data_IF_398261442327
#
_entry.id   IF_398261442327
#
_cell.length_a   1.000
_cell.length_b   1.000
_cell.length_c   1.000
_cell.angle_alpha   90.00
_cell.angle_beta   90.00
_cell.angle_gamma   90.00
#
_symmetry.space_group_name_H-M   'P 1'
#
loop_
_entity.id
_entity.type
_entity.pdbx_description
1 polymer ?
#
# COMPACT_ATOMS: atom_id res chain seq x y z
N UNK A 1 -9.54 25.87 18.83
CA UNK A 1 -10.36 25.91 17.80
C UNK A 1 -11.21 26.76 17.31
N UNK A 2 -11.43 26.99 15.93
CA UNK A 2 -11.95 27.78 15.29
C UNK A 2 -13.35 27.36 15.32
N UNK A 3 -14.33 27.75 15.06
CA UNK A 3 -15.40 27.56 14.49
C UNK A 3 -15.32 27.79 13.15
N UNK A 4 -15.91 26.90 12.32
CA UNK A 4 -16.54 26.81 11.10
C UNK A 4 -16.31 25.68 10.30
N UNK A 5 -16.45 25.76 8.81
CA UNK A 5 -16.38 24.82 7.64
C UNK A 5 -15.40 24.89 6.91
N UNK A 6 -14.63 24.24 6.41
CA UNK A 6 -13.84 24.14 5.48
C UNK A 6 -14.25 22.49 4.17
N UNK A 7 -14.33 23.18 2.90
CA UNK A 7 -14.15 21.57 1.67
C UNK A 7 -13.82 22.04 0.93
N UNK A 8 -12.91 21.42 0.75
CA UNK A 8 -11.88 21.20 0.06
C UNK A 8 -11.61 19.89 -1.49
N UNK A 9 -11.54 20.11 -2.91
CA UNK A 9 -11.20 19.27 -3.24
C UNK A 9 -10.23 19.56 -4.40
N UNK A 10 -9.59 18.06 -4.66
CA UNK A 10 -8.40 18.03 -5.17
C UNK A 10 -8.30 16.91 -6.73
N UNK A 11 -7.75 17.59 -7.50
CA UNK A 11 -7.27 16.55 -8.72
C UNK A 11 -5.67 16.31 -8.63
N UNK A 12 -5.37 15.21 -8.57
CA UNK A 12 -3.58 14.48 -8.93
C UNK A 12 -3.09 13.83 -10.25
N UNK A 13 -2.12 13.61 -10.64
CA UNK A 13 -1.94 12.73 -11.25
C UNK A 13 -0.30 11.54 -10.37
N UNK A 14 -1.04 10.70 -9.38
CA UNK A 14 -0.38 10.53 -8.65
C UNK A 14 -1.14 8.73 -8.12
N UNK A 15 -0.57 8.54 -7.60
CA UNK A 15 -1.17 7.15 -6.27
C UNK A 15 -2.81 7.55 -6.41
N UNK A 16 -3.09 8.07 -6.05
CA UNK A 16 -4.65 8.58 -6.53
C UNK A 16 -4.95 10.04 -7.38
N UNK A 17 -6.64 10.03 -7.42
CA UNK A 17 -6.70 11.05 -9.14
C UNK A 17 -7.49 11.97 -7.95
N UNK A 18 -8.80 11.68 -7.24
CA UNK A 18 -9.47 12.28 -6.51
C UNK A 18 -9.28 12.59 -5.05
N UNK A 19 -9.32 13.87 -4.55
CA UNK A 19 -9.42 13.66 -3.75
C UNK A 19 -10.72 14.48 -2.57
N UNK A 20 -11.59 14.57 -2.06
CA UNK A 20 -12.45 15.59 -1.43
C UNK A 20 -12.30 15.30 0.20
N UNK A 21 -12.70 16.96 0.99
CA UNK A 21 -12.33 16.59 2.22
C UNK A 21 -13.47 17.75 2.55
N UNK A 22 -14.02 17.12 3.94
CA UNK A 22 -14.89 18.31 4.78
C UNK A 22 -14.46 18.44 6.22
N UNK A 23 -14.44 19.51 6.75
CA UNK A 23 -13.85 19.86 8.05
C UNK A 23 -15.27 20.68 8.74
N UNK A 24 -15.79 20.37 9.83
CA UNK A 24 -16.55 21.34 10.83
C UNK A 24 -16.54 21.21 12.01
N UNK A 25 -15.85 22.44 12.56
CA UNK A 25 -15.40 22.94 14.17
C UNK A 25 -16.58 23.46 14.58
N UNK A 26 -16.97 23.64 15.73
CA UNK A 26 -18.10 24.23 16.77
C UNK A 26 -16.89 25.25 17.16
N UNK A 27 -15.71 25.45 17.22
CA UNK A 27 -15.55 27.03 18.27
C UNK A 27 -15.60 25.52 19.91
N UNK A 28 -15.12 26.50 20.76
CA UNK A 28 -15.71 26.14 21.90
C UNK A 28 -16.51 27.45 22.36
N UNK A 29 -17.59 26.42 22.52
CA UNK A 29 -19.60 26.41 22.69
C UNK A 29 -19.53 27.23 24.56
N UNK A 30 -20.62 28.11 24.99
CA UNK A 30 -20.85 28.72 25.72
C UNK A 30 -21.02 27.68 27.03
N UNK A 31 -21.38 26.40 26.82
CA UNK A 31 -21.05 25.46 27.69
C UNK A 31 -20.02 24.93 27.67
N UNK A 32 -18.82 25.03 27.13
CA UNK A 32 -17.61 24.82 27.22
C UNK A 32 -17.31 23.29 26.67
N UNK A 33 -18.26 22.87 25.43
CA UNK A 33 -18.19 22.07 25.22
C UNK A 33 -17.31 22.52 23.43
N UNK A 34 -16.45 21.43 22.65
CA UNK A 34 -16.17 21.79 21.51
C UNK A 34 -15.88 20.28 20.84
N UNK A 35 -16.14 20.94 19.09
CA UNK A 35 -16.51 19.31 18.54
C UNK A 35 -16.10 19.77 17.20
N UNK A 36 -14.81 18.45 16.86
CA UNK A 36 -14.37 18.70 15.43
C UNK A 36 -14.82 17.66 14.59
N UNK A 37 -15.18 17.82 13.33
CA UNK A 37 -15.32 16.14 12.60
C UNK A 37 -14.63 16.57 11.34
N UNK A 38 -13.67 15.64 10.69
CA UNK A 38 -13.41 15.61 8.85
C UNK A 38 -13.09 14.53 8.82
N UNK A 39 -13.57 14.34 7.56
CA UNK A 39 -13.72 13.53 6.72
C UNK A 39 -13.05 13.94 5.48
N UNK A 40 -12.15 13.01 4.95
CA UNK A 40 -11.46 12.79 3.50
C UNK A 40 -11.68 11.57 2.75
N UNK A 41 -11.77 11.97 1.59
CA UNK A 41 -12.14 10.71 0.79
C UNK A 41 -10.59 10.87 -0.74
N UNK A 42 -10.25 9.59 -0.96
CA UNK A 42 -8.85 9.87 -1.94
C UNK A 42 -9.63 8.58 -2.70
N UNK A 43 -9.14 8.77 -3.48
CA UNK A 43 -9.59 7.67 -5.11
C UNK A 43 -8.95 7.81 -6.26
N UNK A 44 -8.41 6.57 -6.78
CA UNK A 44 -8.49 6.28 -8.36
C UNK A 44 -8.71 5.06 -8.80
N UNK A 45 -9.47 5.24 -10.06
CA UNK A 45 -9.33 3.27 -10.69
C UNK A 45 -8.55 3.20 -11.38
N UNK A 46 -7.45 3.88 -11.46
CA UNK A 46 -6.07 3.27 -11.54
C UNK A 46 -5.29 4.31 -11.84
N UNK A 47 -4.30 4.50 -11.01
CA UNK A 47 -2.97 5.22 -10.85
C UNK A 47 -1.94 5.50 -11.72
N UNK A 48 -1.16 6.89 -11.30
CA UNK A 48 0.06 6.84 -12.52
C UNK A 48 0.44 5.53 -12.91
N UNK A 49 0.88 4.55 -12.37
CA UNK A 49 1.01 3.14 -12.76
C UNK A 49 -0.25 2.18 -13.02
N UNK A 50 0.31 2.36 -14.23
CA UNK A 50 -0.90 0.77 -14.68
C UNK A 50 -1.06 -0.26 -13.97
N UNK A 51 -2.46 -1.21 -13.72
CA UNK A 51 -2.66 -1.62 -12.86
C UNK A 51 -2.78 -1.12 -11.00
N UNK A 52 -2.62 0.03 -11.23
CA UNK A 52 -2.77 0.35 -9.84
C UNK A 52 -3.95 1.15 -9.52
N UNK A 53 -4.27 0.60 -8.03
CA UNK A 53 -5.97 1.63 -7.84
C UNK A 53 -5.93 2.38 -6.27
N UNK A 54 -6.45 2.88 -6.33
CA UNK A 54 -6.02 3.91 -4.72
C UNK A 54 -7.50 3.73 -3.88
N UNK A 55 -8.12 3.44 -3.13
CA UNK A 55 -9.25 3.50 -2.32
C UNK A 55 -9.14 3.64 -0.84
N UNK A 56 -9.73 5.34 -0.12
CA UNK A 56 -9.27 5.62 0.89
C UNK A 56 -9.96 6.04 1.52
N UNK A 57 -10.86 6.38 3.07
CA UNK A 57 -11.76 6.82 3.60
C UNK A 57 -11.02 7.44 4.77
N UNK A 58 -10.78 8.38 5.53
CA UNK A 58 -10.26 9.07 6.34
C UNK A 58 -11.18 10.02 6.92
N UNK A 59 -11.47 9.56 8.38
CA UNK A 59 -12.22 10.08 9.26
C UNK A 59 -11.36 10.53 10.72
N UNK A 60 -11.51 11.80 10.99
CA UNK A 60 -11.35 12.32 12.38
C UNK A 60 -12.32 13.14 13.43
N UNK A 61 -12.52 12.66 14.91
CA UNK A 61 -13.38 12.97 15.55
C UNK A 61 -12.75 13.46 16.59
N UNK A 62 -13.12 14.99 16.97
CA UNK A 62 -12.53 15.27 18.76
C UNK A 62 -13.85 15.63 19.18
N UNK A 63 -13.79 15.77 20.81
CA UNK A 63 -14.26 15.96 21.57
C UNK A 63 -13.90 17.10 22.78
N UNK A 64 -14.56 18.03 23.32
CA UNK A 64 -13.41 18.69 24.30
C UNK A 64 -14.43 19.19 25.10
N UNK A 65 -13.50 18.87 26.69
CA UNK A 65 -15.36 19.57 27.17
C UNK A 65 -14.18 20.32 28.46
N UNK A 66 -14.67 21.85 28.45
CA UNK A 66 -13.82 22.26 29.55
C UNK A 66 -15.07 22.60 31.00
N UNK A 67 -14.90 22.22 32.15
CA UNK A 67 -15.46 22.37 33.58
C UNK A 67 -14.50 22.94 34.45
N UNK A 68 -14.64 23.79 34.68
CA UNK A 68 -13.77 24.93 35.97
C UNK A 68 -12.06 24.20 35.26
N UNK A 69 -11.67 23.90 36.43
CA UNK A 69 -9.81 23.75 35.83
C UNK A 69 -10.20 22.11 35.34
N UNK A 70 -11.00 21.93 35.08
CA UNK A 70 -10.57 20.44 34.17
C UNK A 70 -10.86 20.87 32.61
N UNK A 71 -10.02 19.95 31.60
CA UNK A 71 -10.37 20.01 30.58
C UNK A 71 -10.06 18.85 29.64
N UNK A 72 -11.16 17.97 29.13
CA UNK A 72 -11.07 16.67 28.99
C UNK A 72 -11.35 16.66 27.39
N UNK A 73 -10.38 15.82 26.90
CA UNK A 73 -10.18 15.45 25.13
C UNK A 73 -10.16 13.91 24.81
N UNK A 74 -11.05 14.16 24.18
CA UNK A 74 -11.45 12.56 23.43
C UNK A 74 -11.00 12.79 21.91
N UNK A 75 -9.98 12.28 21.33
CA UNK A 75 -9.73 12.13 19.95
C UNK A 75 -9.93 10.91 19.13
N UNK A 76 -10.41 10.96 17.96
CA UNK A 76 -10.81 8.98 17.45
C UNK A 76 -10.40 9.62 15.83
N UNK A 77 -9.36 9.45 15.25
CA UNK A 77 -8.88 9.20 13.56
C UNK A 77 -8.54 7.58 13.23
N UNK A 78 -8.74 7.71 11.87
CA UNK A 78 -8.33 6.54 11.13
C UNK A 78 -8.80 6.75 9.74
N UNK A 79 -7.75 5.93 8.98
CA UNK A 79 -8.01 5.96 7.45
C UNK A 79 -8.21 4.24 6.65
N UNK A 80 -9.02 4.11 6.62
CA UNK A 80 -9.53 2.65 5.73
C UNK A 80 -8.70 2.43 4.67
N UNK A 81 -7.85 1.89 3.89
CA UNK A 81 -7.33 2.20 2.66
C UNK A 81 -7.07 0.58 2.21
N UNK A 82 -7.42 0.62 0.54
CA UNK A 82 -7.32 -0.37 -0.22
C UNK A 82 -6.49 -0.14 -1.25
N UNK A 83 -4.98 -0.14 -1.45
CA UNK A 83 -4.49 0.07 -2.72
C UNK A 83 -3.76 -1.01 -3.60
N UNK A 84 -3.28 -1.13 -4.38
CA UNK A 84 -2.98 -1.75 -5.73
C UNK A 84 -1.23 -1.25 -5.68
N UNK A 85 -0.50 -2.45 -5.03
CA UNK A 85 1.11 -2.10 -5.07
C UNK A 85 1.73 -2.26 -7.01
N UNK A 86 2.81 -1.69 -7.18
CA UNK A 86 3.54 -1.54 -8.02
C UNK A 86 5.37 -1.95 -7.25
N UNK A 87 6.34 -2.26 -8.35
CA UNK A 87 7.58 -2.06 -7.95
C UNK A 87 8.30 -1.44 -9.20
N UNK A 88 9.76 -1.49 -8.82
CA UNK A 88 10.90 -1.14 -9.41
C UNK A 88 11.12 -2.50 -9.99
N UNK A 89 11.24 -2.12 -11.61
CA UNK A 89 11.67 -3.05 -12.66
C UNK A 89 13.42 -3.10 -12.79
N UNK A 90 14.13 -3.88 -13.23
CA UNK A 90 14.98 -4.11 -13.79
C UNK A 90 15.04 -2.65 -15.19
N UNK A 91 16.29 -2.03 -15.53
CA UNK A 91 16.43 -0.92 -16.74
C UNK A 91 16.20 -1.57 -18.13
N UNK A 92 16.24 -2.46 -18.29
CA UNK A 92 15.83 -3.07 -19.48
C UNK A 92 14.52 -3.42 -19.41
N UNK A 93 13.53 -3.55 -18.68
CA UNK A 93 12.27 -3.47 -18.98
C UNK A 93 11.54 -2.09 -18.51
N UNK A 94 12.35 -0.81 -18.76
CA UNK A 94 11.97 0.51 -18.71
C UNK A 94 12.31 0.55 -19.63
N UNK A 95 13.92 0.56 -20.34
CA UNK A 95 13.51 1.06 -22.17
C UNK A 95 12.20 -0.11 -22.73
N UNK A 96 12.07 -0.88 -22.48
CA UNK A 96 11.05 -1.63 -23.38
C UNK A 96 9.23 -0.82 -23.01
N UNK A 97 9.33 -0.52 -21.68
CA UNK A 97 7.63 -0.37 -21.45
C UNK A 97 7.77 1.03 -20.95
N UNK A 98 9.10 2.20 -20.41
CA UNK A 98 8.81 2.80 -19.75
C UNK A 98 8.57 2.84 -17.89
N UNK A 99 8.62 4.11 -17.18
CA UNK A 99 8.95 4.34 -16.30
C UNK A 99 7.76 4.35 -15.05
N UNK A 100 6.55 3.98 -15.57
CA UNK A 100 5.26 3.79 -15.26
C UNK A 100 4.79 2.19 -15.37
N UNK A 101 5.51 1.07 -15.86
CA UNK A 101 5.29 0.23 -16.31
C UNK A 101 5.31 -0.74 -14.72
N UNK A 102 4.28 -1.63 -14.80
CA UNK A 102 4.31 -2.31 -13.71
C UNK A 102 4.20 -3.81 -13.34
N UNK A 103 4.84 -5.05 -13.05
CA UNK A 103 4.95 -6.34 -13.05
C UNK A 103 3.62 -6.81 -12.42
N UNK A 104 2.94 -6.50 -11.44
CA UNK A 104 2.15 -6.98 -10.76
C UNK A 104 1.10 -6.85 -10.98
N UNK A 105 0.74 -7.14 -12.27
CA UNK A 105 -1.07 -6.89 -12.41
C UNK A 105 -1.01 -7.59 -14.03
N UNK A 106 -2.27 -8.14 -14.64
CA UNK A 106 -2.66 -8.70 -15.58
C UNK A 106 -3.94 -9.08 -15.80
N UNK A 107 -4.76 -8.94 -16.95
CA UNK A 107 -6.14 -9.43 -16.91
C UNK A 107 -6.51 -10.70 -16.48
N UNK A 108 -7.54 -10.60 -16.01
CA UNK A 108 -9.20 -11.68 -15.53
C UNK A 108 -10.04 -11.92 -16.38
N UNK A 109 -10.59 -12.74 -17.03
CA UNK A 109 -11.91 -12.21 -17.09
C UNK A 109 -12.02 -10.92 -17.84
N UNK A 110 -11.16 -10.22 -18.60
CA UNK A 110 -11.50 -8.76 -18.94
C UNK A 110 -11.36 -7.59 -17.79
N UNK A 111 -11.14 -8.26 -16.44
CA UNK A 111 -11.28 -7.01 -15.65
C UNK A 111 -9.38 -7.32 -15.09
N UNK A 112 -8.91 -5.64 -14.72
CA UNK A 112 -7.77 -5.64 -14.41
C UNK A 112 -7.66 -5.93 -12.91
N UNK A 113 -6.72 -7.06 -12.72
CA UNK A 113 -6.42 -7.65 -11.72
C UNK A 113 -5.06 -7.56 -11.02
N UNK A 114 -4.57 -7.05 -9.92
CA UNK A 114 -3.34 -6.45 -9.44
C UNK A 114 -2.80 -7.94 -8.04
N UNK A 115 -1.84 -8.56 -8.36
CA UNK A 115 -1.60 -9.62 -7.10
C UNK A 115 -0.98 -9.09 -5.88
N UNK A 116 -1.07 -7.62 -5.69
CA UNK A 116 -0.32 -7.02 -4.68
C UNK A 116 -1.06 -5.97 -4.34
N UNK A 117 -2.04 -6.26 -3.23
CA UNK A 117 -2.91 -5.82 -3.07
C UNK A 117 -3.25 -5.21 -1.27
N UNK A 118 -2.52 -3.97 -1.00
CA UNK A 118 -2.66 -3.73 0.40
C UNK A 118 -3.91 -3.04 1.04
N UNK A 119 -4.40 -3.93 2.43
CA UNK A 119 -4.86 -3.46 3.38
C UNK A 119 -4.75 -2.91 4.19
N UNK A 120 -4.60 -1.67 4.77
CA UNK A 120 -4.59 -1.02 5.83
C UNK A 120 -5.70 -0.34 6.82
N UNK A 121 -5.90 -0.33 8.44
CA UNK A 121 -6.51 0.22 8.76
C UNK A 121 -5.85 0.26 10.30
N UNK A 122 -5.80 1.81 10.65
CA UNK A 122 -4.92 2.30 11.94
C UNK A 122 -5.99 2.71 12.83
N UNK A 123 -7.02 2.43 13.30
CA UNK A 123 -7.43 3.48 14.19
C UNK A 123 -6.96 4.02 15.64
N UNK A 124 -7.23 5.03 15.59
CA UNK A 124 -6.34 5.01 17.16
C UNK A 124 -7.58 6.24 18.19
N UNK A 125 -7.45 5.87 19.22
CA UNK A 125 -8.69 7.11 20.02
C UNK A 125 -7.70 7.84 21.02
N UNK A 126 -7.40 8.78 21.78
CA UNK A 126 -7.18 9.15 22.45
C UNK A 126 -7.86 9.72 23.60
N UNK A 127 -7.91 9.53 24.64
CA UNK A 127 -8.10 10.09 25.82
C UNK A 127 -6.97 11.04 26.54
N UNK A 128 -7.37 12.55 26.61
CA UNK A 128 -6.79 13.16 27.90
C UNK A 128 -7.35 14.03 28.74
N UNK A 129 -6.76 14.22 30.16
CA UNK A 129 -7.37 15.32 31.36
C UNK A 129 -6.44 15.76 31.54
N UNK A 130 -6.81 17.06 31.30
CA UNK A 130 -5.88 18.54 31.65
C UNK A 130 -6.50 18.75 33.22
N UNK A 131 -5.42 18.72 33.84
CA UNK A 131 -6.38 19.77 35.59
C UNK A 131 -5.44 20.46 35.96
N UNK A 132 -5.82 22.15 36.00
CA UNK A 132 -4.84 23.07 36.45
C UNK A 132 -5.53 22.96 38.06
N UNK A 133 -4.35 22.66 38.70
CA UNK A 133 -4.71 22.10 40.29
C UNK A 133 -4.69 23.60 41.04
N UNK A 134 -3.82 24.43 40.62
CA UNK A 134 -3.73 26.26 41.25
C UNK A 134 -2.76 26.47 39.95
N UNK A 135 -2.69 28.11 40.36
CA UNK A 135 -1.73 28.98 39.27
C UNK A 135 -0.43 28.33 39.00
N UNK A 136 0.49 27.72 39.73
CA UNK A 136 1.75 27.13 40.09
C UNK A 136 1.73 25.46 39.39
N UNK A 137 0.56 24.71 39.14
CA UNK A 137 0.88 23.49 39.54
C UNK A 137 -0.21 23.00 38.51
N UNK A 138 0.11 21.93 37.51
CA UNK A 138 -0.87 21.39 36.22
C UNK A 138 -0.38 19.99 36.47
N UNK A 139 -1.68 19.04 36.51
CA UNK A 139 -1.36 17.45 36.11
C UNK A 139 -2.27 17.68 34.47
N UNK A 140 -1.41 16.67 33.75
CA UNK A 140 -1.94 16.30 32.30
C UNK A 140 -1.57 14.64 32.51
N UNK A 141 -2.85 14.04 31.96
CA UNK A 141 -2.92 12.30 32.23
C UNK A 141 -3.41 12.26 31.04
N UNK A 142 -2.74 11.15 29.73
CA UNK A 142 -3.39 10.80 28.55
C UNK A 142 -3.19 8.98 28.22
N UNK A 143 -4.22 8.71 28.10
CA UNK A 143 -4.63 7.15 27.19
C UNK A 143 -4.70 7.10 25.92
N UNK A 144 -3.89 6.35 25.19
CA UNK A 144 -4.29 6.27 23.69
C UNK A 144 -4.63 4.67 23.81
N UNK A 145 -5.07 4.60 22.69
CA UNK A 145 -6.05 3.32 21.81
C UNK A 145 -5.67 3.50 20.82
N UNK A 146 -4.63 2.45 20.18
CA UNK A 146 -4.41 1.96 19.05
C UNK A 146 -4.39 0.75 18.31
N UNK A 147 -4.58 0.54 17.41
CA UNK A 147 -4.63 -1.01 16.78
C UNK A 147 -4.70 -0.86 14.89
N UNK A 148 -3.53 -1.60 14.87
CA UNK A 148 -2.96 -1.35 13.43
C UNK A 148 -3.33 -2.40 12.88
N UNK A 149 -3.79 -2.77 11.51
CA UNK A 149 -3.95 -3.57 11.04
C UNK A 149 -3.63 -3.41 9.76
N UNK A 150 -3.12 -4.19 9.30
CA UNK A 150 -1.70 -4.13 7.96
C UNK A 150 -1.95 -5.29 7.42
N UNK A 151 -2.54 -5.63 6.46
CA UNK A 151 -1.91 -7.15 4.95
C UNK A 151 -1.68 -6.46 3.84
N UNK A 152 -0.78 -7.40 3.01
CA UNK A 152 -0.80 -7.20 2.11
C UNK A 152 -0.36 -8.93 0.94
N UNK A 153 -1.45 -8.64 -0.31
CA UNK A 153 -1.56 -9.96 -0.82
C UNK A 153 0.10 -10.19 -1.58
N UNK A 154 0.49 -11.47 -1.82
CA UNK A 154 1.06 -11.69 -2.93
C UNK A 154 1.14 -13.18 -3.17
N UNK A 155 1.59 -13.54 -4.83
CA UNK A 155 1.33 -14.87 -5.06
C UNK A 155 2.12 -15.43 -4.77
N UNK A 156 2.39 -16.45 -3.69
CA UNK A 156 3.42 -17.96 -3.47
C UNK A 156 3.00 -19.00 -4.63
N UNK A 157 4.67 -19.07 -5.16
CA UNK A 157 4.67 -20.33 -6.32
C UNK A 157 5.64 -21.12 -5.64
N UNK A 158 4.80 -22.61 -5.34
CA UNK A 158 5.98 -23.36 -5.06
C UNK A 158 6.01 -24.66 -5.50
N UNK A 159 7.04 -24.86 -6.55
CA UNK A 159 8.14 -25.93 -7.70
C UNK A 159 6.88 -25.60 -8.63
N UNK A 160 7.00 -24.11 -8.73
CA UNK A 160 6.98 -23.54 -10.25
C UNK A 160 7.35 -22.30 -10.77
N UNK A 161 7.59 -22.07 -12.11
CA UNK A 161 7.92 -20.68 -12.64
C UNK A 161 7.97 -19.68 -11.98
N UNK A 162 8.65 -18.80 -12.02
CA UNK A 162 7.76 -17.31 -11.15
C UNK A 162 6.77 -16.62 -12.35
N UNK A 163 5.86 -16.09 -11.79
CA UNK A 163 4.50 -15.80 -12.81
C UNK A 163 4.47 -14.10 -13.07
N UNK A 164 5.74 -13.51 -12.63
CA UNK A 164 5.78 -12.69 -12.59
C UNK A 164 6.71 -11.95 -14.43
N UNK A 165 5.84 -11.14 -15.18
CA UNK A 165 6.56 -11.08 -16.57
C UNK A 165 7.91 -10.40 -16.12
N UNK A 166 8.28 -9.15 -15.45
CA UNK A 166 9.75 -9.21 -14.84
C UNK A 166 10.25 -10.18 -14.37
N UNK A 167 10.71 -11.20 -14.52
CA UNK A 167 11.22 -12.38 -13.94
C UNK A 167 12.48 -12.25 -15.21
N UNK A 168 13.72 -12.90 -14.39
CA UNK A 168 15.23 -12.28 -15.13
C UNK A 168 15.08 -13.16 -16.63
N UNK A 169 14.28 -14.67 -16.28
CA UNK A 169 14.45 -15.41 -17.37
C UNK A 169 13.57 -15.62 -18.39
N UNK A 170 12.46 -14.41 -18.18
CA UNK A 170 11.37 -13.90 -19.35
C UNK A 170 11.99 -12.68 -20.30
N UNK A 171 12.85 -12.41 -19.72
CA UNK A 171 13.38 -11.14 -20.53
C UNK A 171 14.56 -11.23 -21.43
N UNK A 172 14.83 -10.10 -22.40
CA UNK A 172 15.29 -10.97 -23.82
C UNK A 172 16.97 -10.79 -23.61
N UNK A 173 17.54 -10.38 -22.05
CA UNK A 173 19.22 -10.55 -22.24
C UNK A 173 19.03 -11.90 -21.76
N UNK A 174 18.20 -12.76 -20.88
CA UNK A 174 18.24 -13.81 -20.73
C UNK A 174 19.00 -15.11 -21.46
N UNK A 175 18.35 -14.79 -22.98
CA UNK A 175 18.23 -15.50 -23.84
C UNK A 175 19.81 -15.13 -24.62
N UNK A 176 19.90 -13.91 -24.63
CA UNK A 176 21.38 -14.01 -24.97
C UNK A 176 22.37 -13.97 -23.72
N UNK A 177 22.32 -13.56 -22.52
CA UNK A 177 23.15 -14.30 -21.77
C UNK A 177 23.60 -16.11 -22.01
N UNK A 178 22.72 -16.92 -22.38
CA UNK A 178 22.64 -18.07 -22.79
C UNK A 178 23.31 -18.18 -24.25
N UNK A 179 24.02 -17.55 -24.45
CA UNK A 179 24.20 -17.67 -25.69
C UNK A 179 26.12 -17.70 -25.04
N UNK A 180 26.26 -16.82 -24.20
CA UNK A 180 27.61 -16.76 -23.55
C UNK A 180 28.55 -17.77 -23.12
N UNK A 181 27.71 -19.28 -23.03
CA UNK A 181 28.34 -20.17 -22.21
C UNK A 181 29.22 -20.40 -23.18
N UNK A 182 30.66 -20.71 -22.68
CA UNK A 182 31.73 -21.43 -23.14
C UNK A 182 31.88 -22.07 -23.47
N UNK A 183 31.80 -22.67 -24.93
CA UNK A 183 32.00 -24.23 -25.52
C UNK A 183 32.82 -24.03 -26.58
N UNK A 184 33.36 -25.03 -26.96
CA UNK A 184 34.24 -25.31 -28.58
C UNK A 184 32.95 -24.49 -29.56
N UNK A 185 33.88 -23.29 -30.40
CA UNK A 185 33.34 -22.53 -31.74
C UNK A 185 33.08 -23.69 -32.60
N UNK A 186 31.98 -24.80 -32.21
CA UNK A 186 31.94 -25.43 -33.35
C UNK A 186 30.83 -25.07 -34.27
N UNK A 187 29.75 -25.92 -35.24
CA UNK A 187 28.97 -25.51 -35.48
C UNK A 187 27.58 -25.81 -35.22
N UNK A 188 27.39 -26.51 -33.92
CA UNK A 188 26.12 -26.79 -33.14
C UNK A 188 26.32 -25.39 -32.13
N UNK A 189 27.22 -25.24 -31.64
CA UNK A 189 27.16 -23.90 -30.97
C UNK A 189 26.79 -22.64 -31.79
N UNK A 190 27.37 -22.45 -33.11
CA UNK A 190 26.73 -20.94 -33.81
C UNK A 190 25.54 -21.46 -34.01
N UNK A 191 24.86 -22.62 -34.42
CA UNK A 191 23.64 -22.98 -34.56
C UNK A 191 22.53 -22.02 -33.68
N UNK A 192 23.14 -22.73 -32.40
CA UNK A 192 22.24 -22.56 -30.60
C UNK A 192 21.74 -20.75 -30.66
N UNK A 193 23.60 -20.66 -30.96
CA UNK A 193 23.36 -19.04 -30.87
C UNK A 193 22.79 -18.29 -32.09
N UNK A 194 22.80 -18.47 -33.13
CA UNK A 194 21.58 -17.60 -34.12
C UNK A 194 20.11 -17.80 -33.69
N UNK A 195 19.84 -19.36 -33.12
CA UNK A 195 18.34 -19.83 -32.60
C UNK A 195 17.86 -19.09 -31.24
N UNK A 196 19.18 -18.55 -30.37
CA UNK A 196 18.64 -17.90 -29.01
C UNK A 196 18.41 -16.46 -29.53
N UNK A 197 19.47 -15.68 -30.52
CA UNK A 197 19.00 -14.56 -30.79
C UNK A 197 17.81 -14.43 -31.47
N UNK A 198 17.41 -15.33 -32.17
CA UNK A 198 16.37 -14.84 -32.98
C UNK A 198 14.92 -14.94 -31.96
N UNK A 199 15.54 -16.18 -30.94
CA UNK A 199 14.55 -15.85 -29.73
C UNK A 199 13.94 -14.37 -29.26
N UNK A 200 15.04 -13.90 -28.96
CA UNK A 200 15.65 -12.96 -27.88
C UNK A 200 15.24 -12.13 -28.51
N UNK A 201 14.88 -11.70 -29.92
CA UNK A 201 14.44 -10.67 -30.74
C UNK A 201 13.13 -10.63 -30.70
N UNK A 202 12.60 -11.31 -31.07
CA UNK A 202 11.02 -11.85 -30.57
C UNK A 202 10.12 -11.12 -29.74
N UNK A 203 11.15 -12.20 -27.96
CA UNK A 203 10.64 -11.49 -26.90
C UNK A 203 10.97 -9.73 -27.12
N UNK A 204 11.91 -9.18 -27.29
CA UNK A 204 12.47 -7.69 -27.18
C UNK A 204 11.08 -7.30 -28.07
N UNK A 205 10.75 -7.88 -29.36
CA UNK A 205 9.51 -7.23 -30.10
C UNK A 205 8.11 -7.37 -29.26
N UNK A 206 7.66 -8.93 -28.50
CA UNK A 206 6.77 -8.21 -27.81
C UNK A 206 6.56 -7.49 -26.82
N UNK A 207 7.97 -7.64 -26.21
CA UNK A 207 8.16 -6.14 -25.28
C UNK A 207 7.70 -5.26 -25.34
N UNK A 208 8.44 -4.46 -26.53
CA UNK A 208 7.95 -3.17 -27.47
C UNK A 208 6.59 -3.09 -28.02
N UNK A 209 6.15 -4.24 -28.05
CA UNK A 209 4.64 -3.95 -28.66
C UNK A 209 3.78 -4.13 -27.45
N UNK A 210 3.74 -4.44 -26.83
CA UNK A 210 3.18 -4.34 -24.96
C UNK A 210 2.69 -5.87 -25.01
N UNK A 211 2.53 -7.04 -25.26
CA UNK A 211 1.95 -7.68 -25.76
C UNK A 211 1.63 -8.17 -24.10
N UNK A 212 0.56 -8.49 -24.01
CA UNK A 212 0.24 -8.86 -22.66
C UNK A 212 0.22 -10.11 -21.90
N UNK A 213 0.99 -11.39 -23.79
CA UNK A 213 1.02 -12.85 -22.75
C UNK A 213 2.50 -12.35 -22.27
N UNK A 214 3.21 -11.62 -22.35
CA UNK A 214 4.73 -11.14 -22.14
C UNK A 214 4.79 -10.07 -20.94
N UNK A 215 4.20 -9.64 -21.18
CA UNK A 215 4.17 -8.08 -20.56
C UNK A 215 2.97 -8.07 -18.56
N UNK A 216 2.11 -9.09 -18.81
CA UNK A 216 1.48 -8.99 -17.84
C UNK A 216 1.81 -10.19 -16.89
N UNK A 217 0.62 -10.38 -15.82
CA UNK A 217 0.62 -11.42 -15.14
C UNK A 217 -0.31 -12.25 -16.25
N UNK A 218 -0.10 -13.97 -16.05
CA UNK A 218 -1.04 -14.23 -17.16
C UNK A 218 -1.88 -15.42 -16.18
N UNK A 219 -3.02 -14.88 -15.35
CA UNK A 219 -3.58 -15.19 -14.79
C UNK A 219 -4.63 -16.93 -14.60
N UNK A 220 -4.73 -17.00 -15.83
CA UNK A 220 -5.81 -17.98 -16.65
C UNK A 220 -4.35 -18.86 -16.71
N UNK A 221 -3.22 -18.85 -17.17
CA UNK A 221 -1.84 -19.88 -16.96
C UNK A 221 -1.92 -20.60 -15.60
N UNK A 222 -1.52 -19.51 -14.47
CA UNK A 222 -1.52 -20.58 -13.23
C UNK A 222 -3.14 -20.84 -12.87
N UNK A 223 -4.02 -20.71 -13.25
CA UNK A 223 -5.25 -21.41 -12.84
C UNK A 223 -5.35 -22.57 -13.44
N UNK A 224 -4.84 -22.87 -14.93
CA UNK A 224 -4.73 -24.14 -15.10
C UNK A 224 -3.91 -24.80 -15.25
N UNK A 225 -2.58 -24.25 -14.27
CA UNK A 225 -1.21 -25.23 -13.99
C UNK A 225 -1.76 -25.95 -12.66
N UNK A 226 -2.55 -25.07 -11.63
CA UNK A 226 -2.79 -25.97 -10.68
C UNK A 226 -4.46 -26.88 -11.03
N UNK A 227 -5.14 -26.54 -11.79
CA UNK A 227 -6.06 -27.55 -12.19
C UNK A 227 -5.51 -28.66 -12.96
N UNK A 228 -4.56 -28.64 -13.79
CA UNK A 228 -3.66 -29.74 -14.44
C UNK A 228 -2.56 -30.22 -13.39
N UNK A 229 -2.56 -29.60 -12.55
CA UNK A 229 -1.38 -30.49 -10.90
C UNK A 229 -2.32 -31.21 -10.25
N UNK A 230 -3.72 -30.51 -10.17
CA UNK A 230 -4.95 -31.55 -9.36
C UNK A 230 -5.21 -32.28 -9.87
N UNK A 231 -5.49 -32.47 -11.38
CA UNK A 231 -5.99 -33.63 -12.15
C UNK A 231 -4.73 -34.68 -12.34
N UNK A 232 -3.40 -34.53 -11.83
CA UNK A 232 -2.37 -35.51 -12.05
C UNK A 232 -1.85 -35.92 -10.30
N UNK A 233 -2.26 -35.02 -9.50
CA UNK A 233 -1.94 -35.16 -8.33
C UNK A 233 -3.52 -34.88 -6.96
N UNK A 234 -3.88 -35.47 -6.81
CA UNK A 234 -5.09 -34.82 -6.31
C UNK A 234 -4.88 -34.47 -4.92
N UNK A 235 -4.05 -35.25 -4.53
CA UNK A 235 -3.47 -34.24 -2.60
C UNK A 235 -2.67 -34.18 -2.66
N UNK A 236 -1.95 -33.62 -3.99
CA UNK A 236 -0.57 -32.55 -4.22
C UNK A 236 -1.28 -31.04 -3.47
N UNK A 237 -0.22 -29.61 -3.41
CA UNK A 237 -0.48 -28.66 -3.07
C UNK A 237 -0.58 -27.67 -4.26
N UNK A 238 -1.46 -26.60 -4.74
CA UNK A 238 -1.83 -26.27 -5.35
C UNK A 238 -0.28 -25.36 -6.27
N UNK A 239 0.09 -25.27 -7.00
CA UNK A 239 1.48 -24.47 -7.55
C UNK A 239 1.16 -23.23 -7.56
N UNK A 240 0.39 -22.42 -7.87
CA UNK A 240 -0.03 -20.72 -7.25
C UNK A 240 -1.24 -20.60 -6.09
N UNK A 241 -0.41 -19.59 -5.56
CA UNK A 241 -1.42 -19.41 -4.41
C UNK A 241 -1.38 -18.08 -4.33
N UNK A 242 -2.35 -17.34 -4.12
CA UNK A 242 -2.67 -15.71 -3.42
C UNK A 242 -3.01 -15.82 -2.05
N UNK A 243 -1.80 -15.53 -1.45
CA UNK A 243 -1.64 -15.20 -0.04
C UNK A 243 -1.75 -13.89 0.09
N UNK A 244 -2.20 -13.72 1.98
CA UNK A 244 -2.30 -12.38 2.05
C UNK A 244 -1.65 -12.57 3.52
N UNK A 245 -0.75 -11.85 3.67
CA UNK A 245 0.29 -11.62 4.66
C UNK A 245 -0.20 -10.43 5.75
N UNK A 246 -0.67 -10.97 7.28
CA UNK A 246 -1.05 -9.81 8.08
C UNK A 246 0.14 -9.44 9.58
N UNK A 247 0.59 -8.02 9.23
CA UNK A 247 0.78 -7.51 10.75
C UNK A 247 0.30 -7.20 11.10
N UNK A 248 -0.46 -7.17 12.07
CA UNK A 248 -1.44 -6.20 13.32
C UNK A 248 -0.49 -5.86 14.30
N UNK A 249 -1.07 -4.77 14.95
CA UNK A 249 -0.17 -4.29 16.29
C UNK A 249 -1.76 -3.65 16.75
N UNK A 250 -1.56 -3.90 18.40
CA UNK A 250 -1.87 -3.43 19.35
C UNK A 250 -1.21 -2.39 20.60
N UNK A 251 -1.45 -1.38 20.76
CA UNK A 251 -0.73 -0.16 21.67
C UNK A 251 -1.66 0.03 22.65
N UNK A 252 -1.38 0.32 24.26
CA UNK A 252 -2.26 1.12 24.73
C UNK A 252 -1.19 2.21 25.57
N UNK A 253 -0.65 3.00 24.74
CA UNK A 253 0.21 3.89 25.86
C UNK A 253 -0.45 4.76 26.83
N UNK A 254 -0.19 5.34 28.08
CA UNK A 254 -0.10 5.93 28.67
C UNK A 254 0.73 7.00 29.28
N UNK A 255 0.05 8.37 29.38
CA UNK A 255 1.03 9.62 29.57
C UNK A 255 0.53 10.08 31.07
N UNK A 256 1.54 10.82 32.14
CA UNK A 256 1.06 11.33 33.24
C UNK A 256 2.31 12.36 32.83
N UNK A 257 1.76 13.83 33.47
CA UNK A 257 3.17 14.69 33.37
C UNK A 257 2.40 15.57 34.65
N UNK A 258 3.10 15.81 35.64
CA UNK A 258 2.49 16.59 36.32
C UNK A 258 4.03 17.85 36.38
N UNK A 259 3.52 19.12 36.58
CA UNK A 259 4.25 20.35 36.37
C UNK A 259 3.91 21.51 37.65
N UNK A 260 5.34 21.85 37.94
CA UNK A 260 5.16 22.71 39.50
C UNK A 260 5.84 23.86 39.26
N UNK A 261 5.58 25.09 39.10
CA UNK A 261 6.55 26.40 38.99
C UNK A 261 7.07 26.55 40.43
N UNK A 262 8.23 26.10 41.24
CA UNK A 262 8.45 26.31 42.25
C UNK A 262 9.00 28.19 42.60
N UNK A 263 9.19 28.79 41.54
CA UNK A 263 9.56 29.93 41.29
C UNK A 263 9.76 30.76 39.76
N UNK A 264 9.79 32.12 39.78
CA UNK A 264 9.66 32.77 38.76
C UNK A 264 10.46 32.10 38.16
N UNK A 265 11.81 31.58 38.21
CA UNK A 265 12.85 30.69 37.42
C UNK A 265 13.17 29.17 37.03
N UNK A 266 12.75 28.59 38.23
CA UNK A 266 12.37 27.23 38.46
C UNK A 266 11.04 26.46 38.00
N UNK A 267 11.06 25.66 37.11
CA UNK A 267 9.71 24.67 36.40
C UNK A 267 10.21 23.19 36.39
N UNK A 268 9.47 22.08 37.19
CA UNK A 268 9.53 21.11 37.41
C UNK A 268 8.52 20.58 36.55
#
# INVERSE_FOLDING_TARGET
YAAGTNVNAAYTNRAYKLRGQAIYSTGIMDNGWAFTVSVVYRWADEGRTEGTFYNSFGYFLAAEKVLGDHRFALTTFGAPTKRAQSAAVSQEVYDYRGIYYNPYWGYQDGEKRNSRIVHSYDPTAIFNWDWKIDDESKLSAGVGFHYSQYSNSAIAFYNAPDPRPDYYRNLPSWQYYQLAVDGPDDIYNAYYKEVNKGLANQIADLWRAGDPNVTQINWNAMYSANYTNNAINPNGSAKYILERRHNNLMEIPLNFLYTNQLNSELKL
#
